data_IF_087244461818
#
_entry.id   IF_087244461818
#
_cell.length_a   1.000
_cell.length_b   1.000
_cell.length_c   1.000
_cell.angle_alpha   90.00
_cell.angle_beta   90.00
_cell.angle_gamma   90.00
#
_symmetry.space_group_name_H-M   'P 1'
#
loop_
_entity.id
_entity.type
_entity.pdbx_description
1 polymer ?
#
# COMPACT_ATOMS: atom_id res chain seq x y z
N UNK A 1 -9.99 -4.20 17.15
CA UNK A 1 -11.13 -4.84 16.04
C UNK A 1 -9.70 -5.12 14.56
N UNK A 2 -9.44 -6.35 14.67
CA UNK A 2 -8.71 -6.62 13.83
C UNK A 2 -9.34 -6.24 12.39
N UNK A 3 -9.21 -5.44 11.56
CA UNK A 3 -9.09 -5.14 10.15
C UNK A 3 -8.11 -6.52 9.07
N UNK A 4 -8.98 -6.63 8.14
CA UNK A 4 -8.66 -7.68 7.38
C UNK A 4 -9.28 -7.71 5.75
N UNK A 5 -8.65 -7.74 4.71
CA UNK A 5 -8.86 -7.61 3.71
C UNK A 5 -8.87 -8.85 3.02
N UNK A 6 -10.12 -9.24 2.20
CA UNK A 6 -9.98 -10.41 1.44
C UNK A 6 -9.09 -10.20 0.18
N UNK A 7 -8.95 -8.44 -0.36
CA UNK A 7 -8.57 -8.71 -1.47
C UNK A 7 -6.96 -8.32 -1.31
N UNK A 8 -6.49 -7.95 -1.91
CA UNK A 8 -4.87 -7.38 -1.88
C UNK A 8 -4.99 -5.69 -2.08
N UNK A 9 -5.08 -5.32 -0.66
CA UNK A 9 -5.76 -3.72 -0.20
C UNK A 9 -4.24 -3.26 -0.21
N UNK A 10 -4.19 -1.76 -0.73
CA UNK A 10 -3.23 -0.88 -0.77
C UNK A 10 -3.81 -0.41 0.75
N UNK A 11 -2.76 0.04 1.74
CA UNK A 11 -2.85 0.78 3.33
C UNK A 11 -2.60 1.93 2.89
N UNK A 12 -3.40 3.41 2.76
CA UNK A 12 -2.61 4.85 2.97
C UNK A 12 -2.93 5.16 4.31
N UNK A 13 -1.57 5.55 5.37
CA UNK A 13 -1.46 6.12 6.47
C UNK A 13 -0.48 7.60 6.45
N UNK A 14 -1.46 8.42 7.07
CA UNK A 14 -0.60 10.04 7.13
C UNK A 14 0.40 10.11 7.91
N UNK A 15 0.29 8.95 9.11
CA UNK A 15 1.56 9.11 10.19
C UNK A 15 1.35 7.34 10.42
N UNK A 16 2.68 7.02 10.95
CA UNK A 16 2.78 5.87 11.66
C UNK A 16 3.45 5.57 12.47
N UNK A 17 2.70 5.34 13.72
CA UNK A 17 3.70 5.70 15.05
C UNK A 17 4.76 4.26 15.61
N UNK A 18 4.23 3.18 14.76
CA UNK A 18 5.38 2.40 14.87
C UNK A 18 5.18 1.12 15.54
N UNK A 19 3.77 1.63 16.29
CA UNK A 19 2.89 -0.05 17.65
C UNK A 19 1.38 -0.12 16.31
N UNK A 20 1.62 0.49 15.00
CA UNK A 20 0.24 -0.25 14.41
C UNK A 20 0.67 -1.36 13.48
N UNK A 21 -0.30 -2.22 13.69
CA UNK A 21 -0.56 -3.79 13.17
C UNK A 21 -0.45 -3.80 11.57
N UNK A 22 -0.32 -4.63 10.53
CA UNK A 22 -0.83 -4.58 9.52
C UNK A 22 -1.46 -5.49 9.32
N UNK A 23 -2.88 -5.40 8.76
CA UNK A 23 -4.23 -6.04 8.97
C UNK A 23 -3.97 -7.28 7.72
N UNK A 24 -4.35 -7.77 7.63
CA UNK A 24 -4.40 -9.40 6.64
C UNK A 24 -4.65 -8.96 5.57
N UNK A 25 -4.46 -9.44 4.60
CA UNK A 25 -4.41 -8.88 3.39
C UNK A 25 -4.22 -7.58 2.76
N UNK A 26 -3.33 -6.84 3.59
CA UNK A 26 -2.88 -5.42 3.24
C UNK A 26 -1.71 -6.12 2.42
N UNK A 27 -1.22 -5.49 1.38
CA UNK A 27 0.22 -6.00 0.24
C UNK A 27 0.95 -5.10 0.11
N UNK A 28 0.13 -3.55 0.33
CA UNK A 28 1.21 -2.68 0.46
C UNK A 28 0.66 -1.25 1.62
N UNK A 29 1.70 -0.83 1.47
CA UNK A 29 1.33 0.41 2.92
C UNK A 29 2.56 1.28 2.35
N UNK A 30 1.70 2.79 2.41
CA UNK A 30 1.68 4.08 1.79
C UNK A 30 2.07 5.19 3.42
N UNK A 31 2.78 5.41 3.85
CA UNK A 31 2.88 6.39 4.78
C UNK A 31 3.98 7.54 4.24
N UNK A 32 3.30 9.29 4.20
CA UNK A 32 4.65 10.32 4.24
C UNK A 32 5.78 10.37 5.60
N UNK A 33 5.30 9.94 6.27
CA UNK A 33 6.14 9.64 8.01
C UNK A 33 6.75 8.22 7.84
N UNK A 34 8.05 9.14 7.75
CA UNK A 34 9.39 7.98 7.85
C UNK A 34 9.44 7.61 9.08
N UNK A 35 8.96 5.87 8.95
CA UNK A 35 8.70 5.34 10.44
C UNK A 35 10.43 4.61 10.38
N UNK A 36 10.64 4.32 11.77
CA UNK A 36 12.16 3.55 12.35
C UNK A 36 12.15 2.53 11.49
N UNK A 37 12.91 2.63 10.30
CA UNK A 37 13.26 1.25 9.38
C UNK A 37 13.25 -0.29 10.16
N UNK A 38 13.92 -0.10 11.58
CA UNK A 38 13.80 -1.43 12.56
C UNK A 38 12.67 -1.49 13.40
N UNK A 39 11.58 -0.66 13.31
CA UNK A 39 10.60 -0.72 14.19
C UNK A 39 9.37 -2.10 13.79
N UNK A 40 8.93 -2.89 14.27
CA UNK A 40 8.50 -4.25 14.53
C UNK A 40 7.56 -4.24 13.22
N UNK A 41 6.98 -3.07 12.47
CA UNK A 41 5.95 -3.37 12.00
C UNK A 41 7.30 -3.08 10.57
N UNK A 42 8.50 -2.65 10.28
CA UNK A 42 9.38 -3.12 8.97
C UNK A 42 9.37 -5.06 8.84
N UNK A 43 9.43 -5.75 9.96
CA UNK A 43 9.95 -6.96 10.49
C UNK A 43 8.65 -7.65 9.77
N UNK A 44 7.13 -6.84 10.28
CA UNK A 44 6.29 -7.94 9.96
C UNK A 44 5.62 -7.67 8.30
N UNK A 45 6.04 -6.37 7.75
CA UNK A 45 5.71 -6.06 6.87
C UNK A 45 6.73 -6.93 5.64
N UNK A 46 7.45 -6.86 6.46
CA UNK A 46 8.54 -8.16 5.37
C UNK A 46 8.22 -9.39 5.38
N UNK A 47 7.88 -9.84 6.42
CA UNK A 47 7.60 -11.34 6.92
C UNK A 47 6.22 -12.02 6.39
N UNK A 48 5.25 -10.96 6.06
CA UNK A 48 3.88 -10.67 5.59
C UNK A 48 4.16 -10.22 3.52
N UNK A 49 5.03 -10.50 3.11
CA UNK A 49 5.56 -9.85 2.17
C UNK A 49 4.84 -8.82 1.38
N UNK A 50 4.38 -7.78 2.38
CA UNK A 50 3.72 -6.60 2.39
C UNK A 50 4.39 -5.41 2.35
N UNK A 51 4.33 -4.78 0.57
CA UNK A 51 4.91 -3.57 0.29
C UNK A 51 5.06 -2.63 1.43
N UNK A 52 6.19 -1.88 1.80
CA UNK A 52 6.25 -0.63 2.49
C UNK A 52 6.91 0.84 1.82
N UNK A 53 6.28 1.34 1.47
CA UNK A 53 7.25 2.42 0.48
C UNK A 53 6.54 3.90 1.27
N UNK A 54 7.14 4.44 1.08
CA UNK A 54 7.69 6.17 2.23
C UNK A 54 7.22 6.81 0.52
N UNK A 55 6.12 7.73 0.65
CA UNK A 55 6.01 8.55 0.26
C UNK A 55 6.11 10.14 0.58
N UNK A 56 7.01 10.79 0.38
CA UNK A 56 7.02 12.12 0.71
C UNK A 56 6.79 13.25 0.50
N UNK A 57 5.81 13.08 -1.09
CA UNK A 57 4.91 13.95 -1.88
C UNK A 57 3.50 14.12 -1.54
N UNK A 58 3.24 15.02 -0.48
CA UNK A 58 2.13 15.44 -0.45
C UNK A 58 0.94 15.36 -1.39
N UNK A 59 0.94 15.26 -2.87
CA UNK A 59 0.29 15.77 -4.09
C UNK A 59 0.22 14.01 -4.29
N UNK A 60 1.14 13.44 -3.90
CA UNK A 60 0.94 11.71 -4.67
C UNK A 60 0.26 11.32 -4.03
N UNK A 61 0.58 11.30 -2.55
CA UNK A 61 -0.29 10.67 -1.23
C UNK A 61 -1.98 10.98 -1.35
N UNK A 62 -2.51 12.33 -1.32
CA UNK A 62 -3.12 12.72 -1.91
C UNK A 62 -3.76 12.14 -2.85
N UNK A 63 -3.55 12.26 -4.02
CA UNK A 63 -4.43 11.88 -5.53
C UNK A 63 -4.55 9.93 -5.09
N UNK A 64 -3.72 9.29 -4.25
CA UNK A 64 -3.57 8.35 -4.46
C UNK A 64 -4.85 7.86 -2.91
N UNK A 65 -4.87 8.79 -2.15
CA UNK A 65 -6.32 8.89 -1.14
C UNK A 65 -7.75 9.30 -1.57
N UNK A 66 -7.70 9.82 -2.83
CA UNK A 66 -8.63 10.51 -3.95
C UNK A 66 -9.28 9.14 -4.41
N UNK A 67 -8.38 7.81 -4.84
CA UNK A 67 -8.87 6.72 -5.21
C UNK A 67 -9.12 5.81 -4.16
N UNK A 68 -9.65 6.08 -2.98
CA UNK A 68 -10.08 5.40 -2.37
C UNK A 68 -10.92 4.42 -2.44
N UNK A 69 -11.15 3.68 -2.45
CA UNK A 69 -12.25 2.21 -2.73
C UNK A 69 -12.05 2.10 -3.89
N UNK A 70 -11.13 2.51 -4.77
CA UNK A 70 -10.93 2.24 -6.56
C UNK A 70 -9.96 1.47 -6.50
N UNK A 71 -9.80 0.71 -7.32
CA UNK A 71 -8.80 -0.25 -7.94
C UNK A 71 -7.26 0.66 -8.38
N UNK A 72 -6.45 0.31 -8.25
CA UNK A 72 -4.94 1.38 -7.99
C UNK A 72 -4.15 0.38 -8.54
N UNK A 73 -3.15 0.10 -9.71
CA UNK A 73 -1.64 -0.33 -9.55
C UNK A 73 -0.41 0.65 -9.03
N UNK A 74 0.04 0.20 -8.17
CA UNK A 74 0.79 1.00 -7.61
C UNK A 74 2.63 0.17 -8.18
N UNK A 75 3.21 0.94 -8.82
CA UNK A 75 4.69 0.88 -9.20
C UNK A 75 5.74 1.64 -8.48
N UNK A 76 6.55 0.88 -7.68
CA UNK A 76 7.45 1.36 -6.85
C UNK A 76 8.58 2.09 -7.89
N UNK A 77 8.71 2.39 -7.83
CA UNK A 77 10.57 3.23 -8.51
C UNK A 77 11.30 3.45 -7.46
N UNK A 78 12.91 3.37 -8.31
CA UNK A 78 14.23 3.65 -7.72
C UNK A 78 14.02 5.07 -6.68
N UNK A 79 12.71 5.78 -7.02
CA UNK A 79 13.24 6.97 -6.56
C UNK A 79 11.67 7.62 -6.24
N UNK A 80 10.67 6.84 -6.57
CA UNK A 80 9.10 7.32 -6.64
C UNK A 80 8.29 6.28 -6.61
N UNK A 81 7.11 6.42 -6.41
CA UNK A 81 5.61 5.44 -6.61
C UNK A 81 4.87 6.10 -7.62
N UNK A 82 4.94 5.07 -9.19
CA UNK A 82 4.17 5.56 -9.72
C UNK A 82 3.20 4.90 -9.74
N UNK A 83 1.52 5.52 -9.90
CA UNK A 83 0.19 4.76 -9.62
C UNK A 83 -0.33 5.02 -11.23
N UNK A 84 -1.39 4.32 -11.20
CA UNK A 84 -2.47 4.22 -12.36
C UNK A 84 -3.90 3.52 -11.78
N UNK A 85 -5.34 4.26 -12.20
CA UNK A 85 -6.22 3.67 -12.25
C UNK A 85 -6.46 2.50 -12.63
N UNK A 86 -7.02 1.63 -12.53
CA UNK A 86 -7.24 0.03 -13.12
C UNK A 86 -9.06 -0.02 -13.18
N UNK A 87 -9.54 -0.45 -13.87
CA UNK A 87 -11.03 -0.95 -13.72
C UNK A 87 -11.08 -2.46 -13.12
N UNK A 88 -12.30 -2.64 -12.44
CA UNK A 88 -12.21 -4.09 -11.92
C UNK A 88 -12.42 -5.24 -12.81
N UNK A 89 -12.67 -4.98 -14.01
CA UNK A 89 -11.99 -6.27 -15.32
C UNK A 89 -10.72 -6.71 -15.62
N UNK A 90 -9.91 -6.50 -14.66
CA UNK A 90 -8.88 -6.78 -15.40
C UNK A 90 -8.02 -7.92 -14.18
N UNK A 91 -8.41 -7.97 -13.40
CA UNK A 91 -7.94 -9.02 -12.21
C UNK A 91 -7.89 -10.41 -13.05
N UNK A 92 -6.85 -10.60 -14.20
CA UNK A 92 -6.31 -12.11 -14.47
C UNK A 92 -5.28 -11.55 -14.76
N UNK A 93 -3.76 -12.12 -13.92
CA UNK A 93 -3.22 -13.38 -14.08
C UNK A 93 -1.78 -13.25 -13.07
N UNK A 94 -1.68 -14.69 -12.95
CA UNK A 94 -0.73 -15.04 -12.04
C UNK A 94 0.05 -14.68 -12.77
N UNK A 95 1.69 -14.24 -12.05
CA UNK A 95 3.19 -14.13 -12.91
C UNK A 95 3.49 -12.94 -14.06
N UNK A 96 3.93 -12.23 -13.46
CA UNK A 96 4.52 -10.73 -13.53
C UNK A 96 3.82 -9.84 -14.10
N UNK A 97 4.32 -8.27 -13.34
CA UNK A 97 3.96 -7.49 -13.30
C UNK A 97 2.75 -6.31 -13.59
N UNK A 98 1.35 -6.58 -13.67
CA UNK A 98 0.26 -6.05 -13.29
C UNK A 98 -1.02 -6.30 -12.46
N UNK A 99 -0.67 -6.52 -11.18
CA UNK A 99 -1.68 -6.28 -9.88
C UNK A 99 -1.88 -4.65 -9.73
N UNK A 100 -3.09 -4.97 -9.82
CA UNK A 100 -4.25 -3.65 -9.48
C UNK A 100 -4.32 -4.07 -8.17
N UNK A 101 -4.62 -2.92 -6.82
CA UNK A 101 -4.67 -2.95 -5.86
C UNK A 101 -5.94 -2.22 -4.79
N UNK A 102 -6.72 -2.69 -4.06
CA UNK A 102 -8.04 -1.92 -3.47
C UNK A 102 -7.01 -0.64 -2.61
N UNK A 103 -7.26 0.51 -2.63
CA UNK A 103 -7.28 1.72 -1.94
C UNK A 103 -7.97 1.37 -0.56
N UNK A 104 -7.05 1.95 0.93
CA UNK A 104 -7.78 2.10 1.43
C UNK A 104 -7.15 3.04 2.58
N UNK A 105 -8.01 4.02 2.85
CA UNK A 105 -7.38 4.79 4.18
C UNK A 105 -7.72 3.78 5.63
#
# INVERSE_FOLDING_TARGET
MNKSYSKPTILVAKSVKGEEEIPDGAVAVLTPDMPDVLSHVSVRARNSKVCFATCFDANILGNIQAYEGKLLQLKPTSADVVYSEMNDDALVSSNNSKEGFMCQL
#
